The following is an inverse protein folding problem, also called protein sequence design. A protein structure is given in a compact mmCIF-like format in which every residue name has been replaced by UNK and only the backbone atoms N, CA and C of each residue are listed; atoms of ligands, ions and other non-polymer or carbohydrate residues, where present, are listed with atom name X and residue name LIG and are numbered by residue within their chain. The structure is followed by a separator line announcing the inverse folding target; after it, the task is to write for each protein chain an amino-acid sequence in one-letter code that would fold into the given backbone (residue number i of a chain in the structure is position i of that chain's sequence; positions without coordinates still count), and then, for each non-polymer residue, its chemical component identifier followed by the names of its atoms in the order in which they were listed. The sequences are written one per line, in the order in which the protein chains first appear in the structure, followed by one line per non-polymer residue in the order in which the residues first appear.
data_IF_744140114073
#
_entry.id   IF_744140114073
#
_cell.length_a   1.000
_cell.length_b   1.000
_cell.length_c   1.000
_cell.angle_alpha   90.00
_cell.angle_beta   90.00
_cell.angle_gamma   90.00
#
_symmetry.space_group_name_H-M   'P 1'
#
loop_
_entity.id
_entity.type
_entity.pdbx_description
1 polymer ?
#
# COMPACT_ATOMS: atom_id res chain seq x y z
N UNK A 1 14.33 50.93 31.41
CA UNK A 1 15.14 49.99 31.95
C UNK A 1 14.11 48.34 32.09
N UNK A 2 14.16 47.37 31.19
CA UNK A 2 14.85 47.05 30.36
C UNK A 2 14.00 46.10 29.84
N UNK A 3 13.61 45.73 28.58
CA UNK A 3 14.29 45.14 27.56
C UNK A 3 14.90 43.97 27.21
N UNK A 4 13.88 42.56 27.31
CA UNK A 4 14.35 42.05 26.67
C UNK A 4 13.46 40.85 27.13
N UNK A 5 11.94 40.33 26.23
CA UNK A 5 11.21 39.51 26.05
C UNK A 5 11.53 39.63 24.31
N UNK A 6 12.25 39.27 23.56
CA UNK A 6 11.91 39.27 22.76
C UNK A 6 12.23 37.42 22.38
N UNK A 7 10.68 37.22 21.91
CA UNK A 7 10.29 36.36 20.85
C UNK A 7 11.40 34.73 20.65
N UNK A 8 10.74 34.07 20.74
CA UNK A 8 10.44 32.67 20.37
C UNK A 8 8.96 32.65 19.46
N UNK A 9 9.33 33.25 17.95
CA UNK A 9 8.00 32.77 16.92
C UNK A 9 8.18 31.41 17.46
N UNK A 10 7.07 30.63 16.57
CA UNK A 10 7.22 29.45 16.00
C UNK A 10 7.54 29.52 14.67
N UNK A 11 8.49 28.88 14.52
CA UNK A 11 9.53 28.78 13.15
C UNK A 11 8.64 27.62 12.60
N UNK A 12 6.94 26.91 12.31
CA UNK A 12 6.37 26.59 11.92
C UNK A 12 6.14 27.43 10.72
N UNK A 13 6.63 27.14 9.32
CA UNK A 13 6.51 27.63 7.97
C UNK A 13 5.28 26.54 7.24
N UNK A 14 3.79 27.19 6.99
CA UNK A 14 3.12 26.21 6.68
C UNK A 14 3.62 25.14 5.56
N UNK A 15 3.31 23.79 5.77
CA UNK A 15 3.63 22.84 4.57
C UNK A 15 2.35 22.95 3.72
N UNK A 16 2.17 23.56 2.78
CA UNK A 16 1.38 23.73 1.56
C UNK A 16 1.48 22.63 0.53
N UNK A 17 0.80 21.59 0.98
CA UNK A 17 0.78 20.34 0.20
C UNK A 17 0.93 19.40 0.82
N UNK A 18 1.13 19.03 2.47
CA UNK A 18 1.79 17.83 2.98
C UNK A 18 0.23 17.11 3.27
N UNK A 19 -0.20 15.99 2.85
CA UNK A 19 -1.32 15.30 3.07
C UNK A 19 -0.84 13.77 3.59
N UNK A 20 -2.25 13.45 3.99
CA UNK A 20 -1.29 11.59 3.80
C UNK A 20 -1.17 10.89 3.25
N UNK A 21 -1.52 11.17 1.70
CA UNK A 21 -1.31 10.53 0.41
C UNK A 21 0.05 10.88 -0.13
N UNK A 22 1.25 12.28 0.14
CA UNK A 22 2.16 12.75 -0.10
C UNK A 22 3.03 12.28 1.00
N UNK A 23 2.70 11.95 2.22
CA UNK A 23 3.25 10.89 3.69
C UNK A 23 3.44 10.02 3.03
N UNK A 24 2.71 9.05 2.76
CA UNK A 24 2.55 7.40 2.08
C UNK A 24 3.13 6.96 0.71
N UNK A 25 3.09 8.21 -0.24
CA UNK A 25 4.51 7.76 -1.26
C UNK A 25 5.61 8.04 -0.89
N UNK A 26 5.88 9.03 -0.13
CA UNK A 26 7.02 9.43 0.42
C UNK A 26 7.40 8.49 1.12
N UNK A 27 7.38 7.71 1.97
CA UNK A 27 7.26 5.77 3.06
C UNK A 27 7.62 5.02 1.74
N UNK A 28 6.79 5.15 1.05
CA UNK A 28 6.97 3.95 -0.70
C UNK A 28 8.60 4.10 -0.86
N UNK A 29 8.56 5.56 -1.44
CA UNK A 29 10.03 5.84 -1.59
C UNK A 29 11.21 5.48 -0.71
N UNK A 30 10.92 5.97 0.29
CA UNK A 30 12.33 5.72 1.59
C UNK A 30 12.26 3.82 1.56
N UNK A 31 11.36 3.09 1.81
CA UNK A 31 11.13 1.59 1.03
C UNK A 31 11.68 1.34 -0.21
N UNK A 32 11.69 1.52 -1.03
CA UNK A 32 12.13 1.63 -2.44
C UNK A 32 14.03 1.82 -1.92
N UNK A 33 14.29 2.86 -1.53
CA UNK A 33 15.68 3.17 -1.62
C UNK A 33 16.24 2.69 -0.38
N UNK A 34 15.79 2.45 0.86
CA UNK A 34 16.63 1.63 1.54
C UNK A 34 15.99 0.47 2.74
N UNK A 35 15.20 -0.29 1.91
CA UNK A 35 13.86 -1.08 2.45
C UNK A 35 13.23 -0.70 3.74
N UNK A 36 11.96 -1.50 3.94
CA UNK A 36 10.93 -1.51 4.94
C UNK A 36 11.33 -1.26 6.30
N UNK A 37 12.99 -1.81 6.54
CA UNK A 37 13.73 -2.20 8.35
C UNK A 37 13.71 -0.78 8.48
N UNK A 38 14.17 -0.03 7.77
CA UNK A 38 15.28 1.55 7.87
C UNK A 38 14.56 2.54 7.68
N UNK A 39 12.50 2.44 7.55
CA UNK A 39 11.69 3.36 7.51
C UNK A 39 11.39 3.81 9.06
N UNK A 40 11.84 5.37 9.04
CA UNK A 40 11.40 5.63 10.58
C UNK A 40 11.16 6.87 10.69
N UNK A 41 9.89 7.46 11.32
CA UNK A 41 9.43 8.87 11.53
C UNK A 41 10.39 10.25 11.11
N UNK A 42 11.00 9.66 12.15
CA UNK A 42 12.38 11.16 11.71
C UNK A 42 12.89 11.05 10.38
N UNK A 43 13.63 9.91 9.86
CA UNK A 43 13.77 9.58 8.63
C UNK A 43 12.76 10.52 7.53
N UNK A 44 11.76 9.68 7.05
CA UNK A 44 10.63 10.43 6.85
C UNK A 44 10.19 11.63 6.71
N UNK A 45 10.70 12.12 8.04
CA UNK A 45 10.39 13.69 7.91
C UNK A 45 11.35 14.68 7.73
N UNK A 46 12.73 13.99 7.79
CA UNK A 46 13.68 14.51 7.10
C UNK A 46 13.22 14.58 5.35
N UNK A 47 13.56 13.95 4.69
CA UNK A 47 13.07 13.34 3.28
C UNK A 47 11.88 14.30 2.90
N UNK A 48 10.99 14.61 3.95
CA UNK A 48 10.16 15.36 3.12
C UNK A 48 10.17 16.98 4.43
N UNK A 49 11.08 17.35 4.42
CA UNK A 49 11.99 18.57 5.42
C UNK A 49 10.60 19.28 6.40
N UNK A 50 10.01 18.22 7.16
CA UNK A 50 9.34 18.58 8.79
C UNK A 50 9.53 17.70 9.53
N UNK A 51 9.37 18.55 10.38
CA UNK A 51 9.37 17.66 12.01
C UNK A 51 8.53 16.55 12.24
N UNK A 52 9.52 15.04 12.99
CA UNK A 52 8.45 13.82 12.43
C UNK A 52 7.05 14.02 13.16
N UNK A 53 7.06 15.21 14.26
CA UNK A 53 6.05 15.17 15.11
C UNK A 53 4.52 15.45 14.23
N UNK A 54 5.20 16.04 13.03
CA UNK A 54 3.45 16.57 11.96
C UNK A 54 3.40 15.48 11.49
N UNK A 55 4.02 14.87 10.88
CA UNK A 55 3.74 13.17 10.62
C UNK A 55 2.57 12.70 11.41
N UNK A 56 2.41 12.47 12.40
CA UNK A 56 1.69 12.15 13.53
C UNK A 56 0.36 12.12 13.49
N UNK A 57 -0.09 13.55 12.79
CA UNK A 57 -1.33 14.24 12.31
C UNK A 57 -1.79 13.50 10.91
N UNK A 58 -1.34 12.48 10.35
CA UNK A 58 -1.57 11.54 8.98
C UNK A 58 -1.49 10.27 9.40
N UNK A 59 -0.53 9.79 9.94
CA UNK A 59 -0.76 8.07 10.80
C UNK A 59 -0.29 8.05 11.96
N UNK A 60 -1.07 6.97 12.55
CA UNK A 60 -1.26 7.16 13.68
C UNK A 60 0.75 6.38 14.34
N UNK A 61 1.46 6.00 13.49
CA UNK A 61 2.78 5.25 13.66
C UNK A 61 3.57 4.73 12.52
N UNK A 62 4.51 3.97 12.92
CA UNK A 62 5.53 3.05 11.65
C UNK A 62 4.66 2.23 10.77
N UNK A 63 3.72 1.55 11.61
CA UNK A 63 3.12 -0.07 11.55
C UNK A 63 1.89 0.92 10.55
N UNK A 64 0.87 1.66 10.85
CA UNK A 64 -0.25 2.34 10.46
C UNK A 64 0.36 2.77 8.81
N UNK A 65 1.65 3.07 8.61
CA UNK A 65 2.65 3.95 7.37
C UNK A 65 2.58 2.70 6.83
N UNK A 66 3.17 1.90 7.24
CA UNK A 66 3.28 0.26 6.42
C UNK A 66 2.39 -0.09 5.75
N UNK A 67 1.22 -0.22 6.49
CA UNK A 67 0.11 -0.55 6.17
C UNK A 67 -0.80 -0.05 4.87
N UNK A 68 -0.54 1.58 5.10
CA UNK A 68 -1.16 2.70 4.04
C UNK A 68 -0.08 2.41 2.58
N UNK A 69 0.88 2.02 2.85
CA UNK A 69 1.99 1.75 1.61
C UNK A 69 1.49 0.70 1.23
N UNK A 70 0.94 -0.70 1.86
CA UNK A 70 0.39 -1.77 1.44
C UNK A 70 -0.66 -1.52 0.31
N UNK A 71 -1.81 -0.65 1.15
CA UNK A 71 -2.92 -0.44 0.66
C UNK A 71 -2.78 0.78 -0.42
N UNK A 72 -1.83 1.24 -0.62
CA UNK A 72 -1.50 2.31 -2.30
C UNK A 72 -0.91 1.43 -3.27
N UNK A 73 -0.21 0.30 -3.09
CA UNK A 73 0.38 -0.60 -3.79
C UNK A 73 -1.19 -1.27 -4.54
N UNK A 74 -1.90 -2.05 -3.48
CA UNK A 74 -2.91 -2.61 -3.79
C UNK A 74 -3.83 -1.67 -4.67
N UNK A 75 -4.36 -0.68 -4.44
CA UNK A 75 -5.01 0.25 -4.93
C UNK A 75 -4.58 0.83 -6.20
N UNK A 76 -2.92 0.55 -6.26
CA UNK A 76 -2.74 0.82 -7.54
C UNK A 76 -2.86 -0.01 -9.08
N UNK A 77 -2.98 -1.44 -7.95
CA UNK A 77 -2.88 -2.93 -8.93
C UNK A 77 -4.46 -2.86 -9.13
N UNK A 78 -5.52 -2.60 -8.57
CA UNK A 78 -6.67 -2.45 -8.31
C UNK A 78 -7.31 -1.81 -9.79
N UNK A 79 -6.85 -0.81 -9.66
CA UNK A 79 -6.87 0.59 -11.39
C UNK A 79 -6.69 -0.02 -12.42
N UNK A 80 -5.37 -0.95 -12.01
CA UNK A 80 -4.61 -1.58 -13.70
C UNK A 80 -5.40 -2.59 -14.15
N UNK A 81 -6.12 -3.22 -13.29
CA UNK A 81 -7.13 -4.29 -13.54
C UNK A 81 -8.42 -3.93 -14.39
N UNK A 82 -9.28 -3.30 -13.49
CA UNK A 82 -9.99 -2.24 -13.84
C UNK A 82 -9.91 -1.57 -15.41
N UNK A 83 -8.88 -1.06 -15.92
CA UNK A 83 -8.87 -1.05 -17.15
C UNK A 83 -8.52 -1.72 -18.09
N UNK A 84 -8.51 -3.23 -17.54
CA UNK A 84 -8.83 -4.31 -18.48
C UNK A 84 -10.02 -4.92 -18.48
N UNK A 85 -10.50 -4.76 -19.81
CA UNK A 85 -11.77 -5.53 -20.12
C UNK A 85 -10.76 -7.52 -20.96
N UNK A 86 -10.92 -8.27 -19.60
CA UNK A 86 -10.70 -9.80 -20.10
C UNK A 86 -12.03 -10.56 -20.46
N UNK A 87 -11.98 -10.91 -21.87
CA UNK A 87 -12.97 -11.52 -22.42
C UNK A 87 -12.78 -13.12 -22.11
N UNK A 88 -11.84 -13.66 -21.27
CA UNK A 88 -11.77 -15.16 -20.74
C UNK A 88 -11.21 -14.94 -19.46
N UNK A 89 -11.56 -16.16 -18.16
CA UNK A 89 -11.28 -16.45 -17.41
C UNK A 89 -9.54 -16.19 -17.35
N UNK A 90 -9.08 -17.13 -17.85
CA UNK A 90 -7.66 -17.34 -18.57
C UNK A 90 -6.87 -15.60 -18.61
N UNK A 91 -7.68 -15.15 -19.90
CA UNK A 91 -7.12 -13.72 -19.48
C UNK A 91 -6.64 -12.50 -18.12
N UNK A 92 -7.89 -12.63 -17.44
CA UNK A 92 -8.21 -12.23 -15.99
C UNK A 92 -7.43 -12.80 -14.99
N UNK A 93 -7.03 -14.18 -15.14
CA UNK A 93 -5.72 -14.60 -14.09
C UNK A 93 -4.50 -14.49 -14.95
N UNK A 94 -4.58 -13.88 -15.91
CA UNK A 94 -3.28 -13.80 -16.86
C UNK A 94 -2.79 -12.19 -16.50
N UNK A 95 -4.02 -11.71 -16.50
CA UNK A 95 -3.87 -9.86 -16.15
C UNK A 95 -3.11 -10.03 -14.40
N UNK A 96 -4.04 -10.36 -13.82
CA UNK A 96 -3.94 -10.73 -12.58
C UNK A 96 -2.47 -10.90 -12.30
N UNK A 97 -1.38 -11.95 -12.72
CA UNK A 97 -0.46 -12.44 -12.22
C UNK A 97 0.61 -11.39 -12.47
N UNK A 98 0.34 -10.74 -13.68
CA UNK A 98 1.14 -10.33 -14.72
C UNK A 98 1.38 -8.14 -13.77
N UNK A 99 0.28 -7.96 -12.81
CA UNK A 99 -0.13 -6.89 -11.89
C UNK A 99 0.73 -7.22 -10.92
N UNK A 100 0.33 -8.21 -10.17
CA UNK A 100 1.92 -8.77 -9.28
C UNK A 100 2.50 -8.54 -9.63
N UNK A 101 3.26 -9.27 -10.50
CA UNK A 101 4.68 -8.69 -10.85
C UNK A 101 4.85 -7.81 -11.13
N UNK A 102 4.68 -7.00 -11.64
CA UNK A 102 4.74 -5.31 -11.77
C UNK A 102 5.10 -4.78 -10.47
N UNK A 103 4.24 -4.90 -9.66
CA UNK A 103 4.49 -4.71 -7.81
C UNK A 103 5.57 -4.88 -7.62
N UNK A 104 6.39 -6.64 -8.00
CA UNK A 104 7.55 -7.24 -7.35
C UNK A 104 8.63 -6.40 -7.96
N UNK A 105 8.27 -6.13 -9.41
CA UNK A 105 9.65 -5.48 -10.14
C UNK A 105 9.69 -4.18 -10.18
N UNK A 106 8.72 -3.59 -9.99
CA UNK A 106 8.53 -1.81 -9.50
C UNK A 106 9.13 -1.45 -7.98
N UNK A 107 8.51 -2.34 -7.54
CA UNK A 107 8.90 -2.38 -5.79
C UNK A 107 9.86 -3.33 -5.21
N UNK A 108 10.65 -3.67 -6.06
CA UNK A 108 11.14 -5.10 -4.85
C UNK A 108 11.62 -5.58 -3.19
N UNK A 109 11.59 -3.86 -2.93
CA UNK A 109 11.95 -3.93 -1.02
C UNK A 109 10.55 -3.66 -0.55
N UNK A 110 9.64 -3.04 -1.23
CA UNK A 110 8.54 -2.88 -0.81
C UNK A 110 7.40 -4.13 -0.80
N UNK A 111 7.65 -5.41 -2.01
CA UNK A 111 6.56 -6.14 -2.08
C UNK A 111 6.73 -7.73 -1.12
N UNK A 112 7.89 -7.69 -0.42
CA UNK A 112 7.35 -8.48 0.81
C UNK A 112 6.48 -8.21 1.63
N UNK A 113 5.92 -6.73 2.10
CA UNK A 113 4.82 -6.27 2.56
C UNK A 113 3.61 -6.71 1.92
N UNK A 114 3.49 -6.68 0.52
CA UNK A 114 2.48 -7.23 0.42
C UNK A 114 2.15 -8.51 0.20
N UNK A 115 3.50 -9.16 -0.02
CA UNK A 115 3.68 -10.97 -0.48
C UNK A 115 3.67 -10.96 1.26
N UNK A 116 3.76 -10.64 3.22
CA UNK A 116 3.46 -11.57 4.29
C UNK A 116 1.56 -11.25 4.93
N UNK A 117 0.77 -11.83 5.62
CA UNK A 117 -0.23 -12.37 6.40
C UNK A 117 -0.17 -10.95 6.84
N UNK A 118 -1.55 -10.17 6.66
CA UNK A 118 -1.42 -9.04 7.30
C UNK A 118 -2.11 -9.65 9.10
N UNK A 119 -1.64 -9.15 10.19
CA UNK A 119 -1.30 -9.31 11.21
C UNK A 119 -2.91 -9.47 12.02
N UNK A 120 -3.85 -8.54 11.58
CA UNK A 120 -5.17 -8.35 12.28
C UNK A 120 -5.85 -9.24 11.28
N UNK A 121 -6.09 -9.31 9.74
CA UNK A 121 -6.54 -10.46 9.12
C UNK A 121 -6.06 -11.22 8.26
N UNK A 122 -5.82 -12.62 9.37
CA UNK A 122 -4.83 -13.99 9.20
C UNK A 122 -5.37 -14.24 7.52
N UNK A 123 -6.74 -14.38 8.21
CA UNK A 123 -7.48 -15.40 6.52
C UNK A 123 -7.39 -14.55 5.49
N UNK A 124 -6.80 -13.68 5.06
CA UNK A 124 -6.92 -12.84 3.88
C UNK A 124 -5.09 -13.09 3.22
N UNK A 125 -5.24 -13.87 2.00
CA UNK A 125 -4.16 -14.90 1.52
C UNK A 125 -3.18 -13.41 0.54
N UNK A 126 -2.15 -13.10 0.75
CA UNK A 126 -0.82 -12.79 0.13
C UNK A 126 -1.56 -13.40 -1.33
N UNK A 127 -1.10 -12.58 -2.37
CA UNK A 127 -0.89 -10.88 -2.65
C UNK A 127 -2.36 -9.88 -2.52
N UNK A 128 -3.74 -11.02 -2.34
CA UNK A 128 -4.79 -10.25 -2.74
C UNK A 128 -5.46 -10.34 -1.20
N UNK A 129 -4.60 -8.83 -0.12
CA UNK A 129 -4.61 -8.44 0.95
C UNK A 129 -6.17 -7.68 1.36
N UNK A 130 -7.02 -7.55 0.65
CA UNK A 130 -8.16 -6.90 0.22
C UNK A 130 -9.39 -7.47 0.02
N UNK A 131 -10.31 -7.56 1.23
CA UNK A 131 -11.84 -8.05 0.52
C UNK A 131 -12.33 -7.59 -0.54
N UNK A 132 -12.32 -6.59 -1.18
CA UNK A 132 -12.57 -6.32 -2.52
C UNK A 132 -11.72 -6.72 -3.26
N UNK A 133 -10.15 -6.88 -3.46
CA UNK A 133 -9.78 -8.14 -4.26
C UNK A 133 -10.43 -9.16 -4.45
N UNK A 134 -10.11 -9.90 -3.14
CA UNK A 134 -11.06 -11.29 -3.20
C UNK A 134 -12.32 -11.40 -3.46
N UNK A 135 -13.57 -10.29 -3.11
CA UNK A 135 -14.78 -10.27 -3.71
C UNK A 135 -14.80 -10.48 -5.53
N UNK A 136 -13.76 -9.38 -5.83
CA UNK A 136 -13.66 -9.39 -7.53
C UNK A 136 -13.02 -10.99 -8.15
N UNK A 137 -12.22 -10.99 -7.35
CA UNK A 137 -11.52 -12.75 -7.70
C UNK A 137 -13.02 -13.24 -7.96
N UNK A 138 -13.63 -13.63 -7.03
CA UNK A 138 -14.49 -14.65 -6.52
C UNK A 138 -15.76 -13.95 -7.95
N UNK A 139 -16.23 -13.06 -7.99
CA UNK A 139 -17.08 -12.73 -8.66
C UNK A 139 -16.84 -12.51 -9.92
N UNK A 140 -15.48 -12.78 -10.65
CA UNK A 140 -15.30 -12.84 -11.75
C UNK A 140 -15.45 -14.15 -12.05
N UNK A 141 -14.78 -15.10 -11.77
CA UNK A 141 -14.82 -16.12 -12.02
C UNK A 141 -16.58 -17.19 -12.18
N UNK A 142 -17.13 -16.74 -10.85
CA UNK A 142 -18.06 -16.72 -11.15
C UNK A 142 -18.69 -16.52 -12.31
N UNK A 143 -18.89 -14.89 -13.11
CA UNK A 143 -19.72 -14.83 -14.11
C UNK A 143 -19.06 -15.41 -15.89
N UNK A 144 -17.56 -16.23 -14.78
CA UNK A 144 -17.27 -17.16 -16.02
C UNK A 144 -18.01 -18.29 -15.88
N UNK A 145 -19.10 -18.71 -15.62
CA UNK A 145 -19.59 -20.26 -15.09
C UNK A 145 -18.82 -20.98 -14.36
N UNK A 146 -18.12 -20.49 -13.06
CA UNK A 146 -17.12 -21.53 -12.34
C UNK A 146 -18.48 -21.44 -11.38
N UNK A 147 -18.78 -22.52 -10.61
CA UNK A 147 -19.01 -22.90 -9.42
C UNK A 147 -18.40 -22.48 -8.40
N UNK A 148 -19.20 -21.98 -7.36
CA UNK A 148 -18.68 -22.09 -5.84
C UNK A 148 -17.06 -22.46 -5.31
N UNK A 149 -17.30 -23.79 -5.19
CA UNK A 149 -16.36 -24.40 -4.99
C UNK A 149 -14.95 -24.23 -6.05
N UNK A 150 -15.23 -24.13 -7.11
CA UNK A 150 -14.42 -24.21 -8.35
C UNK A 150 -13.79 -22.95 -8.13
N UNK A 151 -14.59 -21.95 -7.91
CA UNK A 151 -14.11 -20.64 -7.39
C UNK A 151 -13.25 -20.20 -6.95
N UNK A 152 -13.26 -20.74 -5.37
CA UNK A 152 -12.78 -20.88 -3.96
C UNK A 152 -11.72 -21.81 -4.53
N UNK A 153 -11.87 -22.88 -4.83
CA UNK A 153 -10.35 -23.64 -5.48
C UNK A 153 -9.44 -23.07 -6.14
N UNK A 154 -9.65 -22.21 -7.11
CA UNK A 154 -9.17 -21.63 -7.87
C UNK A 154 -8.14 -20.04 -6.99
N UNK A 155 -8.58 -19.71 -6.45
CA UNK A 155 -8.76 -19.04 -5.31
C UNK A 155 -7.45 -19.59 -4.17
N UNK A 156 -7.66 -20.72 -3.93
CA UNK A 156 -6.87 -21.21 -3.25
C UNK A 156 -5.49 -21.42 -3.89
N UNK A 157 -5.91 -22.05 -4.96
CA UNK A 157 -4.45 -22.42 -5.59
C UNK A 157 -3.31 -21.03 -6.15
N UNK A 158 -4.73 -20.09 -6.37
CA UNK A 158 -3.76 -18.48 -7.08
C UNK A 158 -3.28 -17.72 -5.82
N UNK A 159 -3.55 -17.94 -4.29
CA UNK A 159 -2.78 -17.69 -3.52
C UNK A 159 -1.49 -18.53 -2.47
N UNK A 160 -1.54 -20.07 -3.11
CA UNK A 160 -0.28 -20.37 -2.34
C UNK A 160 0.73 -20.83 -2.77
N UNK A 161 1.43 -19.85 -3.05
CA UNK A 161 2.40 -19.41 -3.70
C UNK A 161 3.19 -18.87 -2.17
#
# INVERSE_FOLDING_TARGET
MTEVEALRAPTGRPTKGLDREVVVRAALRAIDQRGPHNLTMRGLGQDLGVEAMSLYRYVSGREDLLEAVVSLLLDNFRRDLDTTIDATWQGYLQNLAHAIRRIAVEHPAAFPLVATRHPAAPWLRPPLRSLELVEQFLSTLLAHGFSDEQAVGTYRAFTSF
#
